data_IF_541629652795
#
_entry.id   IF_541629652795
#
_cell.length_a   1.000
_cell.length_b   1.000
_cell.length_c   1.000
_cell.angle_alpha   90.00
_cell.angle_beta   90.00
_cell.angle_gamma   90.00
#
_symmetry.space_group_name_H-M   'P 1'
#
loop_
_entity.id
_entity.type
_entity.pdbx_description
1 polymer ?
#
# COMPACT_ATOMS: atom_id res chain seq x y z
N UNK A 1 2.51 21.63 -10.91
CA UNK A 1 3.12 20.80 -10.25
C UNK A 1 1.88 19.45 -9.62
N UNK A 2 1.63 18.13 -10.51
CA UNK A 2 2.77 17.24 -10.18
C UNK A 2 2.01 16.21 -10.68
N UNK A 3 2.46 15.89 -11.86
CA UNK A 3 2.03 14.16 -13.00
C UNK A 3 3.08 13.38 -12.82
N UNK A 4 3.81 13.99 -11.58
CA UNK A 4 5.15 12.66 -11.63
C UNK A 4 5.10 11.97 -10.24
N UNK A 5 4.15 11.91 -9.08
CA UNK A 5 3.86 11.21 -8.28
C UNK A 5 3.05 9.77 -8.15
N UNK A 6 2.27 10.20 -9.16
CA UNK A 6 1.25 9.05 -9.29
C UNK A 6 1.93 7.21 -9.47
N UNK A 7 3.07 7.63 -10.28
CA UNK A 7 3.14 6.52 -10.88
C UNK A 7 4.63 5.48 -10.09
N UNK A 8 4.87 6.34 -8.75
CA UNK A 8 6.04 6.07 -8.02
C UNK A 8 5.01 5.29 -7.09
N UNK A 9 3.95 5.57 -6.86
CA UNK A 9 3.06 5.04 -5.66
C UNK A 9 2.60 3.72 -6.33
N UNK A 10 1.73 3.95 -7.40
CA UNK A 10 1.56 2.55 -8.41
C UNK A 10 2.46 1.38 -8.09
N UNK A 11 3.42 1.74 -8.66
CA UNK A 11 4.52 0.51 -9.07
C UNK A 11 4.91 0.04 -7.23
N UNK A 12 5.12 1.00 -6.11
CA UNK A 12 5.19 0.41 -4.59
C UNK A 12 3.85 -0.50 -4.71
N UNK A 13 2.72 -0.17 -4.69
CA UNK A 13 1.42 -0.90 -4.34
C UNK A 13 1.17 -2.04 -5.05
N UNK A 14 1.78 -2.59 -6.55
CA UNK A 14 2.28 -3.74 -7.19
C UNK A 14 3.53 -4.50 -6.42
N UNK A 15 3.97 -3.94 -5.89
CA UNK A 15 5.09 -4.49 -5.03
C UNK A 15 4.68 -5.03 -3.94
N UNK A 16 3.93 -4.36 -3.38
CA UNK A 16 3.39 -4.80 -1.84
C UNK A 16 1.92 -5.97 -2.26
N UNK A 17 1.51 -5.77 -3.36
CA UNK A 17 0.84 -6.96 -3.88
C UNK A 17 1.05 -8.18 -4.41
N UNK A 18 2.52 -8.16 -4.79
CA UNK A 18 3.09 -9.37 -5.06
C UNK A 18 4.02 -9.92 -3.53
N UNK A 19 4.35 -8.73 -2.70
CA UNK A 19 4.85 -9.43 -1.55
C UNK A 19 3.24 -10.41 -0.66
N UNK A 20 2.12 -9.48 -0.71
CA UNK A 20 1.18 -10.30 -0.15
C UNK A 20 0.60 -11.23 -0.60
N UNK A 21 0.62 -11.84 -2.31
CA UNK A 21 0.52 -12.70 -2.82
C UNK A 21 1.89 -14.11 -2.66
N UNK A 22 2.64 -13.62 -1.77
CA UNK A 22 4.06 -14.65 -1.66
C UNK A 22 2.76 -14.96 -0.28
N UNK A 23 3.26 -13.88 0.80
CA UNK A 23 2.64 -14.42 2.21
C UNK A 23 1.55 -13.18 2.29
N UNK A 24 0.35 -13.62 2.27
CA UNK A 24 -1.19 -12.79 2.48
C UNK A 24 -0.57 -12.20 3.97
N UNK A 25 0.03 -12.61 5.35
CA UNK A 25 -0.37 -12.80 6.42
C UNK A 25 1.10 -11.87 6.46
N UNK A 26 2.13 -11.39 5.69
CA UNK A 26 2.78 -10.00 6.25
C UNK A 26 2.27 -9.26 6.32
N UNK A 27 2.54 -9.15 8.08
CA UNK A 27 1.83 -7.93 8.67
C UNK A 27 2.81 -6.05 8.38
N UNK A 28 3.91 -6.53 7.82
CA UNK A 28 4.60 -5.28 7.42
C UNK A 28 4.53 -4.93 5.62
N UNK A 29 4.16 -5.74 5.34
CA UNK A 29 3.68 -5.46 3.55
C UNK A 29 2.55 -4.77 3.58
N UNK A 30 1.50 -5.19 4.62
CA UNK A 30 0.21 -4.55 4.82
C UNK A 30 0.16 -3.22 5.38
N UNK A 31 1.15 -3.19 6.65
CA UNK A 31 1.27 -1.92 7.37
C UNK A 31 2.18 -0.68 5.98
N UNK A 32 2.95 -1.27 5.19
CA UNK A 32 4.01 -0.32 4.03
C UNK A 32 3.04 -0.05 2.73
N UNK A 33 1.82 -0.89 2.78
CA UNK A 33 0.85 -0.74 1.54
C UNK A 33 -0.17 0.47 2.25
N UNK A 34 -0.34 0.34 3.84
CA UNK A 34 -1.39 1.34 4.16
C UNK A 34 -0.63 2.71 4.15
N UNK A 35 0.53 2.81 4.55
CA UNK A 35 0.74 4.56 4.70
C UNK A 35 1.28 4.79 2.88
N UNK A 36 1.59 3.99 2.08
CA UNK A 36 1.72 4.15 0.55
C UNK A 36 0.42 4.79 0.10
N UNK A 37 -0.60 4.35 0.72
CA UNK A 37 -2.16 4.51 0.17
C UNK A 37 -2.43 5.72 0.92
N UNK A 38 -2.31 6.19 2.11
CA UNK A 38 -2.43 7.50 2.85
C UNK A 38 -1.50 8.25 2.54
N UNK A 39 -0.43 8.39 1.36
CA UNK A 39 0.25 9.35 0.95
C UNK A 39 -0.26 10.14 -0.23
N UNK A 40 -1.22 9.08 -0.98
CA UNK A 40 -1.60 9.22 -2.61
C UNK A 40 -2.91 9.87 -2.16
N UNK A 41 -3.61 9.85 -0.73
CA UNK A 41 -5.32 10.66 -0.12
C UNK A 41 -6.04 9.10 -0.68
N UNK A 42 -5.28 7.66 -0.50
CA UNK A 42 -6.52 6.63 -0.59
C UNK A 42 -6.39 6.05 0.82
N UNK A 43 -7.34 7.17 1.45
CA UNK A 43 -7.29 6.92 3.33
C UNK A 43 -8.29 5.79 3.33
N UNK A 44 -9.36 5.33 2.59
CA UNK A 44 -10.15 3.83 3.16
C UNK A 44 -9.08 2.84 2.81
N UNK A 45 -8.40 2.38 1.35
CA UNK A 45 -8.00 1.58 1.38
C UNK A 45 -7.17 1.40 2.16
N UNK A 46 -6.08 2.62 2.71
CA UNK A 46 -5.18 2.33 3.65
C UNK A 46 -5.72 2.04 5.16
N UNK A 47 -6.99 2.20 5.29
CA UNK A 47 -7.74 1.86 6.71
C UNK A 47 -7.85 0.67 6.67
N UNK A 48 -8.28 0.11 5.25
CA UNK A 48 -8.81 -1.69 5.38
C UNK A 48 -7.32 -2.32 5.46
N UNK A 49 -6.18 -1.59 4.90
CA UNK A 49 -4.49 -2.17 5.05
C UNK A 49 -4.46 -2.62 6.51
N UNK A 50 -4.38 -1.58 7.10
CA UNK A 50 -3.82 -1.57 8.43
C UNK A 50 -4.51 -2.66 9.26
N UNK A 51 -5.66 -2.65 9.21
CA UNK A 51 -7.35 -3.52 9.33
C UNK A 51 -6.53 -5.21 9.38
N UNK A 52 -5.79 -5.41 8.45
CA UNK A 52 -5.41 -6.59 8.11
C UNK A 52 -3.83 -7.12 8.45
N UNK A 53 -3.28 -5.88 9.03
CA UNK A 53 -2.10 -5.31 9.79
C UNK A 53 -2.02 -6.01 10.81
N UNK A 54 -3.39 -5.74 11.45
CA UNK A 54 -3.53 -6.58 13.40
C UNK A 54 -4.00 -7.53 13.54
#
# INVERSE_FOLDING_TARGET
MSQNQTNWDEEAMANYDKALAINPDDYSAWNNKGIALARVGQSEEAVASFDKAL
#
